data_IF_522282181575
#
_entry.id   IF_522282181575
#
_cell.length_a   1.000
_cell.length_b   1.000
_cell.length_c   1.000
_cell.angle_alpha   90.00
_cell.angle_beta   90.00
_cell.angle_gamma   90.00
#
_symmetry.space_group_name_H-M   'P 1'
#
loop_
_entity.id
_entity.type
_entity.pdbx_description
1 polymer ?
#
# COMPACT_ATOMS: atom_id res chain seq x y z
N UNK A 1 55.37 -28.07 1.63
CA UNK A 1 53.63 -28.07 1.57
C UNK A 1 52.95 -26.42 1.61
N UNK A 2 52.35 -26.55 -0.09
CA UNK A 2 51.66 -25.11 -0.42
C UNK A 2 50.14 -25.10 0.87
N UNK A 3 49.80 -24.32 1.54
CA UNK A 3 49.02 -23.83 2.46
C UNK A 3 47.66 -23.02 1.88
N UNK A 4 46.96 -23.55 1.47
CA UNK A 4 45.84 -23.25 0.43
C UNK A 4 44.83 -22.48 1.89
N UNK A 5 44.71 -21.36 1.64
CA UNK A 5 43.82 -20.37 2.52
C UNK A 5 42.71 -20.51 1.69
N UNK A 6 41.61 -21.02 2.16
CA UNK A 6 40.16 -20.89 1.91
C UNK A 6 39.44 -19.54 2.45
N UNK A 7 39.21 -18.43 1.66
CA UNK A 7 38.88 -17.73 2.46
C UNK A 7 36.49 -17.61 2.07
N UNK A 8 36.26 -18.10 2.46
CA UNK A 8 35.29 -18.18 2.45
C UNK A 8 34.02 -17.00 3.11
N UNK A 9 33.95 -16.22 2.19
CA UNK A 9 33.38 -14.83 2.36
C UNK A 9 31.89 -15.28 2.28
N UNK A 10 31.11 -15.28 3.19
CA UNK A 10 29.57 -15.47 3.51
C UNK A 10 29.08 -13.61 3.28
N UNK A 11 28.94 -13.67 2.18
CA UNK A 11 27.89 -12.43 1.89
C UNK A 11 26.24 -12.33 2.31
N UNK A 12 26.06 -11.94 3.73
CA UNK A 12 24.82 -11.99 4.33
C UNK A 12 24.31 -10.91 3.32
N UNK A 13 23.49 -11.24 2.36
CA UNK A 13 22.48 -10.47 1.98
C UNK A 13 21.70 -9.87 2.81
N UNK A 14 21.53 -9.05 3.71
CA UNK A 14 20.54 -8.06 4.09
C UNK A 14 19.29 -7.86 3.04
N UNK A 15 18.55 -8.50 3.12
CA UNK A 15 17.20 -8.72 2.00
C UNK A 15 16.20 -7.35 2.83
N UNK A 16 16.87 -6.04 2.72
CA UNK A 16 15.84 -4.64 3.09
C UNK A 16 14.82 -5.30 2.29
N UNK A 17 13.03 -5.78 2.81
CA UNK A 17 12.40 -5.49 1.94
C UNK A 17 12.09 -4.39 1.01
N UNK A 18 12.13 -4.27 -0.05
CA UNK A 18 11.89 -3.27 -0.96
C UNK A 18 10.13 -2.60 -1.10
N UNK A 19 10.24 -1.42 -0.36
CA UNK A 19 8.91 -0.83 -0.91
C UNK A 19 8.98 0.14 -1.72
N UNK A 20 7.80 -0.11 -2.24
CA UNK A 20 7.35 1.27 -3.19
C UNK A 20 6.37 2.48 -2.58
N UNK A 21 6.91 3.46 -3.06
CA UNK A 21 5.85 4.30 -2.42
C UNK A 21 5.27 4.25 -3.51
N UNK A 22 3.64 4.83 -2.93
CA UNK A 22 2.67 5.21 -4.13
C UNK A 22 2.98 6.77 -5.25
N UNK A 23 2.92 6.66 -6.25
CA UNK A 23 2.91 8.03 -6.99
C UNK A 23 2.31 8.20 -8.29
N UNK A 24 1.81 9.51 -8.65
CA UNK A 24 0.53 9.55 -9.95
C UNK A 24 1.27 9.22 -10.97
N UNK A 25 2.48 9.40 -11.33
CA UNK A 25 3.39 8.60 -12.77
C UNK A 25 4.09 7.48 -12.83
N UNK A 26 3.97 6.92 -11.47
CA UNK A 26 5.16 5.59 -10.80
C UNK A 26 3.89 4.36 -10.66
N UNK A 27 3.58 3.80 -11.92
CA UNK A 27 3.07 2.29 -11.83
C UNK A 27 3.72 1.12 -11.55
N UNK A 28 3.22 0.44 -11.10
CA UNK A 28 3.34 -1.11 -10.37
C UNK A 28 4.08 -1.88 -11.97
N UNK A 29 4.90 -3.00 -11.86
CA UNK A 29 5.25 -3.67 -13.44
C UNK A 29 5.48 -5.18 -12.37
N UNK A 30 5.31 -6.02 -13.07
CA UNK A 30 5.43 -7.65 -12.86
C UNK A 30 6.75 -7.81 -12.27
N UNK A 31 7.20 -6.98 -12.42
CA UNK A 31 9.22 -7.24 -11.46
C UNK A 31 8.49 -6.81 -10.03
N UNK A 32 8.10 -5.97 -9.68
CA UNK A 32 7.49 -5.75 -8.39
C UNK A 32 7.21 -6.74 -7.26
N UNK A 33 6.63 -7.76 -7.84
CA UNK A 33 6.05 -9.27 -7.12
C UNK A 33 7.51 -10.07 -6.97
N UNK A 34 8.00 -10.51 -5.83
CA UNK A 34 8.85 -10.47 -5.35
C UNK A 34 8.90 -12.05 -4.50
N UNK A 35 7.58 -11.90 -4.09
CA UNK A 35 7.21 -13.43 -3.23
C UNK A 35 6.97 -14.38 -3.71
N UNK A 36 7.78 -15.87 -3.48
CA UNK A 36 7.16 -16.76 -3.78
C UNK A 36 5.84 -16.66 -4.05
N UNK A 37 5.25 -17.79 -4.41
CA UNK A 37 3.84 -17.89 -5.07
C UNK A 37 3.89 -18.99 -3.86
N UNK A 38 2.13 -18.82 -2.59
CA UNK A 38 2.23 -19.49 -1.42
C UNK A 38 1.07 -20.49 -2.38
N UNK A 39 1.18 -21.68 -1.65
CA UNK A 39 0.61 -23.05 -2.37
C UNK A 39 -0.72 -23.25 -2.01
N UNK A 40 -1.07 -22.37 -1.21
CA UNK A 40 -2.96 -22.19 -0.78
C UNK A 40 -3.60 -21.74 -1.44
N UNK A 41 -3.83 -21.72 -2.72
CA UNK A 41 -4.64 -20.58 -3.55
C UNK A 41 -5.99 -20.69 -3.59
N UNK A 42 -6.35 -19.69 -3.69
CA UNK A 42 -7.82 -19.55 -4.42
C UNK A 42 -7.35 -19.82 -5.77
N UNK A 43 -8.08 -20.85 -6.51
CA UNK A 43 -7.82 -20.69 -8.08
C UNK A 43 -7.96 -19.80 -9.07
N UNK A 44 -8.77 -18.76 -8.49
CA UNK A 44 -9.39 -17.63 -9.01
C UNK A 44 -8.49 -16.45 -8.92
N UNK A 45 -7.62 -16.62 -8.07
CA UNK A 45 -6.75 -15.39 -7.54
C UNK A 45 -4.99 -15.32 -8.00
N UNK A 46 -4.96 -14.58 -9.69
CA UNK A 46 -3.52 -14.73 -10.17
C UNK A 46 -2.44 -14.27 -9.38
N UNK A 47 -2.56 -13.16 -8.63
CA UNK A 47 -1.35 -12.47 -7.71
C UNK A 47 -2.28 -11.74 -6.86
N UNK A 48 -1.46 -11.07 -6.13
CA UNK A 48 -1.42 -10.47 -4.62
C UNK A 48 -0.11 -9.55 -4.34
N UNK A 49 -1.11 -8.42 -3.87
CA UNK A 49 -0.36 -6.97 -3.81
C UNK A 49 -0.75 -6.97 -2.39
N UNK A 50 0.43 -6.78 -1.96
CA UNK A 50 0.53 -6.58 -0.02
C UNK A 50 1.13 -4.82 -0.20
N UNK A 51 -0.11 -4.28 -0.32
CA UNK A 51 -0.13 -2.85 0.27
C UNK A 51 -0.36 -2.05 1.68
N UNK A 52 -0.04 -1.02 1.84
CA UNK A 52 -1.44 -0.23 3.16
C UNK A 52 -0.15 1.23 3.35
N UNK A 53 -0.02 1.53 4.38
CA UNK A 53 0.57 2.94 4.64
C UNK A 53 1.34 2.60 6.07
N UNK A 54 2.59 3.44 5.84
CA UNK A 54 3.00 3.95 6.83
C UNK A 54 3.12 5.60 7.74
N UNK A 55 3.20 5.35 9.05
CA UNK A 55 3.04 6.84 9.50
C UNK A 55 3.80 7.07 10.33
N UNK A 56 4.30 8.23 10.65
CA UNK A 56 5.29 8.44 11.69
C UNK A 56 4.69 10.13 12.50
N UNK A 57 4.84 10.09 13.35
CA UNK A 57 4.89 11.45 14.23
C UNK A 57 5.68 11.97 15.02
N UNK A 58 5.81 13.59 15.27
CA UNK A 58 6.64 14.07 15.82
C UNK A 58 6.02 15.03 16.95
N UNK A 59 6.11 14.90 18.16
CA UNK A 59 5.26 15.09 19.29
C UNK A 59 6.21 16.01 20.14
N UNK A 60 5.60 16.98 20.62
CA UNK A 60 6.07 17.35 22.28
C UNK A 60 5.28 16.70 23.54
N UNK A 61 6.20 16.72 24.68
CA UNK A 61 4.93 16.26 25.65
C UNK A 61 3.90 17.24 26.37
N UNK A 62 4.43 18.82 25.97
CA UNK A 62 3.48 19.78 25.92
C UNK A 62 1.93 19.51 25.17
N UNK A 63 0.87 18.82 25.61
CA UNK A 63 -0.60 18.96 24.63
C UNK A 63 -0.32 20.19 23.98
N UNK A 64 -0.27 21.01 23.97
CA UNK A 64 -0.25 22.56 23.28
C UNK A 64 0.49 22.97 22.16
N UNK A 65 1.99 22.14 21.95
CA UNK A 65 2.81 22.32 21.23
C UNK A 65 2.23 21.54 19.76
N UNK A 66 2.67 22.20 18.35
CA UNK A 66 2.53 21.44 17.50
C UNK A 66 2.48 19.99 17.13
N UNK A 67 2.09 19.66 16.31
CA UNK A 67 2.44 17.88 15.81
C UNK A 67 2.29 18.21 14.40
N UNK A 68 3.50 16.79 14.22
CA UNK A 68 3.82 16.90 12.73
C UNK A 68 3.41 15.70 12.27
N UNK A 69 2.24 14.78 11.68
CA UNK A 69 2.47 13.49 10.90
C UNK A 69 2.81 13.21 9.75
N UNK A 70 3.51 12.63 9.40
CA UNK A 70 3.68 11.81 7.93
C UNK A 70 3.11 10.44 7.62
N UNK A 71 2.59 10.07 6.28
CA UNK A 71 1.43 9.30 6.20
C UNK A 71 1.76 8.81 4.62
N UNK A 72 2.22 7.64 4.56
CA UNK A 72 2.79 7.34 3.16
C UNK A 72 2.39 5.63 2.52
N UNK A 73 1.71 6.13 1.97
CA UNK A 73 1.41 4.65 0.91
C UNK A 73 2.19 3.75 0.65
N UNK A 74 2.21 2.50 0.70
CA UNK A 74 3.65 1.39 0.61
C UNK A 74 3.05 0.30 0.30
N UNK A 75 3.76 -0.24 -0.85
CA UNK A 75 3.78 -1.10 -1.74
C UNK A 75 4.72 -2.20 -0.93
N UNK A 76 4.64 -3.48 -0.72
CA UNK A 76 5.70 -4.24 -0.06
C UNK A 76 6.36 -5.53 -1.68
N UNK A 77 7.09 -5.20 -2.51
CA UNK A 77 7.59 -6.52 -3.04
C UNK A 77 7.60 -7.63 -2.82
N UNK A 78 8.61 -7.73 -1.39
CA UNK A 78 8.81 -9.11 -1.12
C UNK A 78 7.68 -9.69 -0.40
N UNK A 79 6.46 -9.03 -0.12
CA UNK A 79 5.16 -10.19 -0.12
C UNK A 79 3.88 -9.74 -0.75
N UNK A 80 4.54 -9.42 -1.76
CA UNK A 80 3.44 -9.48 -2.93
C UNK A 80 4.40 -10.48 -3.93
N UNK A 81 2.93 -11.45 -4.92
CA UNK A 81 3.33 -12.50 -5.47
C UNK A 81 2.30 -12.52 -6.82
N UNK A 82 3.21 -13.24 -7.62
CA UNK A 82 1.84 -13.20 -8.91
C UNK A 82 2.26 -14.96 -9.43
N UNK A 83 1.40 -15.35 -10.41
CA UNK A 83 1.07 -16.38 -10.63
C UNK A 83 1.36 -16.15 -11.84
N UNK A 84 3.33 -16.81 -12.58
CA UNK A 84 4.16 -16.45 -13.99
C UNK A 84 3.00 -16.59 -15.17
N UNK A 85 2.31 -18.00 -14.92
CA UNK A 85 1.61 -18.22 -15.87
C UNK A 85 0.37 -17.82 -16.54
N UNK A 86 -0.22 -16.81 -15.70
CA UNK A 86 -1.57 -15.96 -15.65
C UNK A 86 -0.98 -14.52 -15.58
N UNK A 87 -0.17 -14.01 -15.97
CA UNK A 87 0.53 -12.85 -16.48
C UNK A 87 0.06 -11.92 -17.23
N UNK A 88 -0.38 -11.11 -17.08
CA UNK A 88 -1.15 -9.79 -18.64
C UNK A 88 -1.57 -8.58 -17.92
N UNK A 89 -1.65 -7.57 -18.67
CA UNK A 89 -1.48 -5.99 -18.37
C UNK A 89 -2.93 -5.80 -17.63
N UNK A 90 -3.77 -6.72 -18.10
CA UNK A 90 -5.32 -6.88 -17.41
C UNK A 90 -5.23 -6.83 -16.09
N UNK A 91 -4.27 -8.19 -15.53
CA UNK A 91 -4.29 -8.50 -13.68
C UNK A 91 -3.54 -7.81 -13.35
N UNK A 92 -2.45 -7.19 -13.95
CA UNK A 92 -1.61 -6.38 -13.02
C UNK A 92 -2.59 -4.51 -12.89
N UNK A 93 -3.53 -4.25 -13.55
CA UNK A 93 -4.05 -3.36 -13.53
C UNK A 93 -4.77 -3.56 -12.64
N UNK A 94 -5.54 -4.81 -11.90
CA UNK A 94 -6.39 -4.79 -11.32
C UNK A 94 -5.28 -4.87 -9.83
N UNK A 95 -4.00 -5.16 -10.20
CA UNK A 95 -3.25 -5.21 -8.65
C UNK A 95 -2.51 -3.69 -8.60
N UNK A 96 -2.72 -3.08 -9.73
CA UNK A 96 -2.09 -1.77 -9.43
C UNK A 96 -3.42 -0.81 -8.86
N UNK A 97 -5.26 -1.00 -9.20
CA UNK A 97 -5.94 -0.47 -8.29
C UNK A 97 -6.08 -1.24 -6.43
N UNK A 98 -5.02 -1.88 -6.54
CA UNK A 98 -4.77 -2.47 -4.70
C UNK A 98 -4.08 -1.51 -4.34
N UNK A 99 -3.23 -1.09 -5.43
CA UNK A 99 -2.51 -0.12 -4.43
C UNK A 99 -3.17 1.73 -4.41
N UNK A 100 -3.43 1.90 -5.98
CA UNK A 100 -4.28 3.05 -6.20
C UNK A 100 -5.54 2.91 -4.82
N UNK A 101 -6.41 2.19 -4.17
CA UNK A 101 -7.23 2.10 -2.97
C UNK A 101 -6.56 2.73 -2.11
N UNK A 102 -5.26 1.77 -1.55
CA UNK A 102 -4.59 2.13 -0.46
C UNK A 102 -3.89 4.06 -0.31
N UNK A 103 -3.66 4.60 -1.36
CA UNK A 103 -3.61 6.02 -1.72
C UNK A 103 -4.94 6.89 -1.28
N UNK A 104 -5.56 6.46 -1.81
CA UNK A 104 -7.14 7.14 -2.11
C UNK A 104 -7.57 7.29 -0.42
N UNK A 105 -7.28 5.90 0.13
CA UNK A 105 -7.37 5.89 2.00
C UNK A 105 -6.60 7.09 2.38
N UNK A 106 -5.35 6.76 2.22
CA UNK A 106 -4.35 7.58 3.03
C UNK A 106 -4.25 9.05 2.42
N UNK A 107 -5.39 9.46 1.62
CA UNK A 107 -5.52 11.49 1.33
C UNK A 107 -6.40 11.04 1.88
N UNK A 108 -7.38 10.55 2.16
CA UNK A 108 -8.90 10.57 3.53
C UNK A 108 -8.32 10.94 4.93
N UNK A 109 -7.15 9.92 5.26
CA UNK A 109 -6.31 9.95 6.28
C UNK A 109 -5.50 11.28 6.53
N UNK A 110 -4.92 11.58 5.57
CA UNK A 110 -3.90 12.61 5.95
C UNK A 110 -5.21 14.32 5.59
N UNK A 111 -5.85 13.96 5.28
CA UNK A 111 -7.43 15.17 5.51
C UNK A 111 -7.92 15.00 6.62
N UNK A 112 -8.51 13.85 7.00
CA UNK A 112 -8.83 14.05 8.49
C UNK A 112 -7.86 14.20 9.14
N UNK A 113 -6.37 14.24 9.41
CA UNK A 113 -5.66 14.11 10.56
C UNK A 113 -5.64 15.87 9.94
N UNK A 114 -5.24 16.56 8.84
CA UNK A 114 -5.15 17.89 8.79
C UNK A 114 -6.46 18.51 8.88
N UNK A 115 -7.96 18.48 9.79
CA UNK A 115 -8.72 18.88 9.64
C UNK A 115 -8.92 19.04 11.05
N UNK A 116 -8.10 18.18 12.11
CA UNK A 116 -8.64 17.22 13.32
C UNK A 116 -7.81 17.60 14.09
N UNK A 117 -6.25 17.86 13.53
CA UNK A 117 -5.14 17.29 14.91
C UNK A 117 -4.02 18.70 14.27
N UNK A 118 -3.88 19.17 15.21
CA UNK A 118 -2.70 20.26 15.20
C UNK A 118 -2.49 20.51 16.21
N UNK A 119 -1.99 20.07 17.09
CA UNK A 119 -1.55 19.69 18.50
C UNK A 119 -0.61 18.52 18.91
N UNK A 120 -0.17 18.00 19.89
CA UNK A 120 -0.01 17.00 20.09
C UNK A 120 -0.93 16.59 21.40
N UNK A 121 -1.70 17.13 22.10
CA UNK A 121 -3.01 16.98 22.82
C UNK A 121 -3.96 16.41 21.94
N UNK A 122 -4.45 17.33 20.69
CA UNK A 122 -5.22 16.41 19.70
C UNK A 122 -4.74 15.53 19.13
N UNK A 123 -3.24 14.61 18.60
CA UNK A 123 -3.01 13.49 18.36
C UNK A 123 -3.19 12.84 19.36
N UNK A 124 -2.83 12.78 20.77
CA UNK A 124 -3.43 11.70 21.61
C UNK A 124 -4.82 11.59 22.15
N UNK A 125 -5.63 12.49 21.59
CA UNK A 125 -7.20 12.37 21.39
C UNK A 125 -7.94 12.00 20.51
N UNK A 126 -7.38 12.41 19.33
CA UNK A 126 -8.17 12.06 17.78
C UNK A 126 -7.67 10.93 17.15
N UNK A 127 -5.89 10.70 16.73
CA UNK A 127 -5.38 10.14 15.75
C UNK A 127 -5.94 8.85 16.08
N UNK A 128 -5.94 7.72 17.10
CA UNK A 128 -6.27 6.68 17.23
C UNK A 128 -7.75 6.29 16.50
N UNK A 129 -8.48 6.90 16.70
CA UNK A 129 -9.74 6.75 16.37
C UNK A 129 -10.29 6.98 15.05
N UNK A 130 -9.50 7.90 14.28
CA UNK A 130 -9.46 8.46 12.83
C UNK A 130 -8.54 7.30 12.46
N UNK A 131 -7.02 6.51 12.66
CA UNK A 131 -6.60 5.73 11.90
C UNK A 131 -7.54 4.66 11.82
N UNK A 132 -8.18 4.03 13.05
CA UNK A 132 -9.26 2.67 13.19
C UNK A 132 -10.20 2.70 12.28
N UNK A 133 -10.74 4.18 12.33
CA UNK A 133 -11.96 4.37 11.44
C UNK A 133 -11.57 4.08 9.75
N UNK A 134 -10.27 4.66 9.39
CA UNK A 134 -9.96 4.60 7.99
C UNK A 134 -9.54 3.05 7.89
N UNK A 135 -8.53 2.75 8.60
CA UNK A 135 -8.72 1.01 8.55
C UNK A 135 -9.75 0.35 8.17
N UNK A 136 -10.88 0.44 8.78
CA UNK A 136 -11.73 -0.23 8.61
C UNK A 136 -12.06 -0.22 6.97
N UNK A 137 -12.50 1.08 6.95
CA UNK A 137 -13.19 1.54 5.39
C UNK A 137 -12.16 0.94 4.48
N UNK A 138 -11.47 1.11 4.55
CA UNK A 138 -9.93 0.88 3.67
C UNK A 138 -9.88 -0.77 3.49
N UNK A 139 -10.01 -1.61 4.64
CA UNK A 139 -10.53 -2.82 4.76
C UNK A 139 -11.65 -3.58 3.74
N UNK A 140 -12.93 -2.86 4.05
CA UNK A 140 -14.17 -2.86 3.40
C UNK A 140 -14.15 -2.91 1.89
N UNK A 141 -13.40 -1.78 1.75
CA UNK A 141 -12.83 -1.07 -0.15
C UNK A 141 -11.97 -2.47 -0.47
N UNK A 142 -11.04 -2.76 -0.44
CA UNK A 142 -10.43 -3.86 -0.49
C UNK A 142 -11.37 -5.19 -0.87
N UNK A 143 -12.19 -5.60 0.18
CA UNK A 143 -12.69 -6.78 -0.42
C UNK A 143 -13.62 -6.50 -1.07
N UNK A 144 -14.59 -5.50 -0.67
CA UNK A 144 -15.69 -5.08 -1.46
C UNK A 144 -14.95 -5.45 -3.59
N UNK A 145 -14.16 -4.46 -3.88
CA UNK A 145 -13.50 -4.15 -5.15
C UNK A 145 -12.96 -5.74 -5.55
N UNK A 146 -12.64 -6.79 -4.36
CA UNK A 146 -11.99 -7.96 -4.83
C UNK A 146 -13.19 -8.95 -5.27
N UNK A 147 -14.24 -8.87 -4.56
CA UNK A 147 -15.49 -9.53 -4.80
C UNK A 147 -16.01 -8.85 -5.85
N UNK A 148 -16.84 -7.69 -6.02
CA UNK A 148 -17.69 -7.16 -7.34
C UNK A 148 -17.01 -7.50 -8.40
N UNK A 149 -15.13 -7.25 -8.85
CA UNK A 149 -14.38 -7.58 -9.60
C UNK A 149 -14.52 -8.73 -10.13
N UNK A 150 -14.53 -9.74 -8.93
CA UNK A 150 -14.65 -11.28 -8.99
C UNK A 150 -12.29 -11.73 -9.06
N UNK A 151 -11.83 -10.92 -8.25
CA UNK A 151 -10.31 -10.75 -8.61
C UNK A 151 -9.64 -10.43 -9.91
N UNK A 152 -10.55 -9.70 -10.59
CA UNK A 152 -10.19 -8.48 -11.64
C UNK A 152 -10.46 -9.78 -12.57
N UNK A 153 -11.53 -10.64 -12.77
CA UNK A 153 -12.62 -11.05 -13.69
C UNK A 153 -13.14 -10.86 -14.52
N UNK A 154 -14.15 -9.97 -13.55
CA UNK A 154 -15.17 -8.91 -14.53
C UNK A 154 -14.49 -7.86 -14.62
N UNK A 155 -14.62 -7.29 -16.12
CA UNK A 155 -14.39 -6.52 -16.76
C UNK A 155 -14.90 -4.80 -16.38
N UNK A 156 -16.07 -5.63 -16.61
CA UNK A 156 -17.24 -4.41 -16.45
C UNK A 156 -17.04 -3.26 -15.23
N UNK A 157 -17.35 -4.52 -14.09
CA UNK A 157 -17.08 -3.63 -12.27
C UNK A 157 -15.90 -2.91 -12.61
N UNK A 158 -14.52 -3.79 -13.01
CA UNK A 158 -13.58 -3.52 -12.83
C UNK A 158 -13.05 -1.88 -13.52
N UNK A 159 -13.85 -1.72 -14.44
CA UNK A 159 -13.72 -0.64 -15.31
C UNK A 159 -14.49 0.34 -14.39
N UNK A 160 -15.56 0.27 -13.62
CA UNK A 160 -16.23 1.02 -12.96
C UNK A 160 -15.86 1.52 -12.07
N UNK A 161 -15.09 0.65 -10.69
CA UNK A 161 -14.04 1.44 -9.85
C UNK A 161 -12.90 1.83 -10.50
N UNK A 162 -12.15 1.41 -11.48
CA UNK A 162 -11.17 2.15 -12.63
C UNK A 162 -11.73 3.71 -12.36
N UNK A 163 -12.83 4.06 -13.04
CA UNK A 163 -13.20 5.28 -13.22
C UNK A 163 -13.68 6.13 -11.37
N UNK A 164 -13.92 5.56 -10.60
CA UNK A 164 -14.34 5.75 -9.71
C UNK A 164 -13.55 5.79 -8.34
N UNK A 165 -12.10 5.57 -8.49
CA UNK A 165 -10.52 5.13 -8.03
C UNK A 165 -10.16 6.26 -8.29
N UNK A 166 -10.24 6.80 -9.80
CA UNK A 166 -9.21 8.14 -10.46
C UNK A 166 -10.09 9.58 -10.13
N UNK A 167 -11.24 8.79 -9.94
CA UNK A 167 -12.47 10.39 -9.60
C UNK A 167 -11.69 10.97 -8.16
N UNK A 168 -12.36 9.85 -7.85
CA UNK A 168 -12.21 10.29 -5.98
C UNK A 168 -11.04 10.56 -5.48
N UNK A 169 -9.48 9.88 -6.01
CA UNK A 169 -8.08 10.76 -5.94
C UNK A 169 -7.88 12.53 -6.61
N UNK A 170 -8.41 12.03 -7.63
CA UNK A 170 -8.79 13.79 -8.09
C UNK A 170 -9.53 14.62 -7.11
N UNK A 171 -10.35 14.01 -6.54
CA UNK A 171 -11.15 15.08 -5.88
C UNK A 171 -10.32 15.18 -4.28
N UNK A 172 -9.58 14.38 -3.68
CA UNK A 172 -8.51 14.89 -2.77
C UNK A 172 -7.18 14.70 -3.23
N UNK A 173 -6.69 15.80 -4.74
CA UNK A 173 -5.13 15.93 -4.93
C UNK A 173 -4.65 16.78 -3.92
N UNK A 174 -5.18 17.00 -3.32
CA UNK A 174 -4.83 18.70 -2.32
C UNK A 174 -3.94 17.55 -0.96
N UNK A 175 -3.98 16.48 -1.09
CA UNK A 175 -4.07 15.58 0.13
C UNK A 175 -3.20 14.70 -0.40
N UNK A 176 -2.75 14.54 -1.57
CA UNK A 176 -1.67 13.79 -2.17
C UNK A 176 -0.02 14.05 -1.16
N UNK A 177 0.56 13.05 -1.01
CA UNK A 177 2.01 13.46 -0.51
C UNK A 177 3.17 14.06 -1.46
N UNK A 178 3.38 15.58 -0.41
CA UNK A 178 4.49 16.16 -1.31
C UNK A 178 6.01 15.23 -1.40
#
# INVERSE_FOLDING_TARGET
MRLTFVLCILAAQMVFGQKVTWQEDKKLTWDNFKSPVSTKKNPDVAAYTHCGWEFSAIKSSDPKAPVTITIKTIFNEEKSWKDAKRMNDYILLHEQKHFDIAELFVRKFRKAVAEKIKTSGDYNKYFKTIYDGISTDYQSFQVAYDRETRHGIDKEKQAEYNNLISEELDNLKSYQAL
#
